data_IF_279895492518
#
_entry.id   IF_279895492518
#
_cell.length_a   1.000
_cell.length_b   1.000
_cell.length_c   1.000
_cell.angle_alpha   90.00
_cell.angle_beta   90.00
_cell.angle_gamma   90.00
#
_symmetry.space_group_name_H-M   'P 1'
#
loop_
_entity.id
_entity.type
_entity.pdbx_description
1 polymer ?
#
# COMPACT_ATOMS: atom_id res chain seq x y z
N UNK A 1 -13.23 12.64 -2.41
CA UNK A 1 -12.27 13.17 -1.35
C UNK A 1 -10.86 13.14 -1.43
N UNK A 2 -10.98 15.05 -1.09
CA UNK A 2 -9.52 15.45 -0.65
C UNK A 2 -8.74 15.15 0.59
N UNK A 3 -7.94 14.50 0.69
CA UNK A 3 -6.83 14.12 1.47
C UNK A 3 -6.15 15.20 2.06
N UNK A 4 -5.63 15.63 2.85
CA UNK A 4 -4.51 16.80 2.96
C UNK A 4 -3.34 16.17 3.48
N UNK A 5 -2.38 17.06 3.46
CA UNK A 5 -0.83 16.24 3.37
C UNK A 5 -0.58 15.73 4.89
N UNK A 6 -1.33 16.46 5.60
CA UNK A 6 -0.94 16.11 6.84
C UNK A 6 -2.00 14.61 7.43
N UNK A 7 -3.18 14.57 7.03
CA UNK A 7 -4.14 13.38 7.46
C UNK A 7 -3.19 12.10 6.24
N UNK A 8 -2.55 12.44 5.00
CA UNK A 8 -1.65 11.24 4.95
C UNK A 8 -0.37 11.17 5.82
N UNK A 9 -0.01 11.84 6.35
CA UNK A 9 1.64 11.85 6.93
C UNK A 9 0.72 10.96 8.17
N UNK A 10 -0.45 11.43 8.92
CA UNK A 10 -0.94 10.92 10.20
C UNK A 10 -1.28 9.35 9.93
N UNK A 11 -1.94 9.29 8.69
CA UNK A 11 -2.31 7.68 8.18
C UNK A 11 -0.59 6.80 8.06
N UNK A 12 0.21 7.34 7.45
CA UNK A 12 1.10 6.63 7.16
C UNK A 12 1.95 6.46 8.72
N UNK A 13 1.97 6.98 9.82
CA UNK A 13 2.44 7.20 10.78
C UNK A 13 1.98 5.85 11.54
N UNK A 14 0.59 4.89 11.31
CA UNK A 14 0.11 3.96 11.93
C UNK A 14 1.47 2.80 12.13
N UNK A 15 1.36 2.40 13.61
CA UNK A 15 1.94 1.25 14.09
C UNK A 15 1.06 0.12 13.32
N UNK A 16 1.38 -0.85 12.46
CA UNK A 16 0.74 -1.85 12.05
C UNK A 16 0.79 -2.93 13.15
N UNK A 17 2.31 -2.84 13.51
CA UNK A 17 2.46 -4.31 14.70
C UNK A 17 1.31 -3.92 16.41
N UNK A 18 0.98 -3.10 16.01
CA UNK A 18 -0.14 -2.65 17.47
C UNK A 18 -1.50 -2.85 16.50
N UNK A 19 -1.42 -2.81 15.56
CA UNK A 19 -2.68 -3.42 15.44
C UNK A 19 -3.18 -4.71 14.66
N UNK A 20 -4.79 -5.90 15.25
CA UNK A 20 -4.69 -6.40 14.86
C UNK A 20 -5.49 -6.37 13.40
N UNK A 21 -5.24 -7.21 12.00
CA UNK A 21 -5.97 -7.34 11.04
C UNK A 21 -7.38 -7.42 10.62
N UNK A 22 -7.74 -8.12 11.98
CA UNK A 22 -9.49 -7.73 11.78
C UNK A 22 -10.09 -6.24 12.43
N UNK A 23 -8.99 -5.18 12.82
CA UNK A 23 -9.15 -4.54 13.13
C UNK A 23 -8.94 -2.93 11.79
N UNK A 24 -8.65 -3.55 10.62
CA UNK A 24 -7.92 -2.82 9.02
C UNK A 24 -9.11 -3.18 8.54
N UNK A 25 -9.68 -2.02 7.59
CA UNK A 25 -10.15 -1.78 6.69
C UNK A 25 -9.70 -3.48 5.92
N UNK A 26 -11.07 -4.46 5.48
CA UNK A 26 -10.52 -5.54 4.49
C UNK A 26 -10.98 -5.15 2.60
N UNK A 27 -9.58 -5.06 2.12
CA UNK A 27 -9.80 -5.02 1.10
C UNK A 27 -9.68 -6.07 0.02
N UNK A 28 -9.98 -7.40 0.11
CA UNK A 28 -9.58 -8.15 -0.66
C UNK A 28 -10.80 -8.85 -1.69
N UNK A 29 -12.26 -8.27 -1.05
CA UNK A 29 -13.01 -8.46 -2.30
C UNK A 29 -13.00 -7.39 -3.66
N UNK A 30 -11.99 -6.45 -3.51
CA UNK A 30 -11.54 -5.05 -4.43
C UNK A 30 -10.98 -5.54 -5.89
N UNK A 31 -11.53 -5.19 -6.99
CA UNK A 31 -11.21 -5.21 -8.53
C UNK A 31 -10.87 -3.57 -8.64
N UNK A 32 -9.68 -3.48 -9.24
CA UNK A 32 -9.49 -2.44 -9.94
C UNK A 32 -10.13 -2.41 -11.40
N UNK A 33 -10.70 -1.79 -11.55
CA UNK A 33 -11.75 -1.63 -12.86
C UNK A 33 -10.43 -0.76 -13.92
N UNK A 34 -9.74 -1.48 -14.76
CA UNK A 34 -8.53 -0.38 -15.40
C UNK A 34 -9.18 0.02 -16.49
N UNK A 35 -10.42 0.06 -17.03
CA UNK A 35 -10.94 1.05 -18.27
C UNK A 35 -11.09 2.23 -17.33
N UNK A 36 -11.11 2.46 -15.90
CA UNK A 36 -11.24 3.94 -15.52
C UNK A 36 -9.53 4.72 -15.26
N UNK A 37 -9.72 5.86 -15.21
CA UNK A 37 -9.04 6.94 -15.19
C UNK A 37 -8.20 6.42 -13.40
N UNK A 38 -6.87 7.02 -13.40
CA UNK A 38 -6.24 6.48 -12.26
C UNK A 38 -6.89 7.20 -11.01
N UNK A 39 -7.26 8.66 -11.48
CA UNK A 39 -7.52 8.89 -10.11
C UNK A 39 -8.79 8.33 -9.64
N UNK A 40 -9.70 8.04 -10.84
CA UNK A 40 -11.04 7.52 -10.01
C UNK A 40 -10.36 6.11 -9.48
N UNK A 41 -10.08 5.13 -9.95
CA UNK A 41 -9.41 3.92 -9.64
C UNK A 41 -8.69 3.78 -7.82
N UNK A 42 -7.87 5.32 -7.77
CA UNK A 42 -7.55 5.70 -6.26
C UNK A 42 -8.57 6.79 -5.29
N UNK A 43 -9.37 7.31 -5.98
CA UNK A 43 -10.28 7.70 -5.08
C UNK A 43 -11.61 6.56 -4.51
N UNK A 44 -11.34 5.11 -5.30
CA UNK A 44 -11.95 4.02 -4.79
C UNK A 44 -11.67 2.80 -4.29
N UNK A 45 -10.32 2.89 -3.93
CA UNK A 45 -9.77 2.64 -3.10
C UNK A 45 -9.06 2.91 -1.81
N UNK A 46 -9.24 3.99 -2.15
CA UNK A 46 -8.92 5.01 -0.61
C UNK A 46 -10.78 4.82 0.20
N UNK A 47 -11.44 4.95 -0.45
CA UNK A 47 -12.80 5.35 -0.16
C UNK A 47 -13.14 3.61 0.78
N UNK A 48 -12.25 2.53 0.02
CA UNK A 48 -12.46 0.98 0.86
C UNK A 48 -11.45 0.99 1.90
N UNK A 49 -10.02 1.17 1.29
CA UNK A 49 -9.07 1.16 2.61
C UNK A 49 -9.29 2.16 3.48
N UNK A 50 -9.72 3.08 3.58
CA UNK A 50 -9.78 4.24 4.71
C UNK A 50 -8.54 4.80 4.79
N UNK A 51 -7.39 4.12 5.24
CA UNK A 51 -6.40 4.45 5.28
C UNK A 51 -5.48 3.91 3.97
N UNK A 52 -5.12 4.46 2.97
CA UNK A 52 -4.32 3.90 2.21
C UNK A 52 -2.66 2.86 2.63
N UNK A 53 -2.07 3.30 3.37
CA UNK A 53 -1.32 3.00 4.10
C UNK A 53 -1.16 1.86 4.82
N UNK A 54 -2.45 1.57 5.59
CA UNK A 54 -2.74 0.57 6.26
C UNK A 54 -3.78 -0.20 6.32
N UNK A 55 -4.22 -1.51 5.40
CA UNK A 55 -5.22 -2.17 5.57
C UNK A 55 -5.57 -3.55 5.82
N UNK A 56 -6.00 -4.56 5.97
CA UNK A 56 -5.85 -5.79 5.46
C UNK A 56 -6.29 -6.43 3.88
N UNK A 57 -6.02 -7.78 3.61
CA UNK A 57 -6.35 -8.73 3.11
C UNK A 57 -6.90 -9.77 2.67
N UNK A 58 -7.71 -10.03 3.27
CA UNK A 58 -7.99 -11.91 3.66
C UNK A 58 -7.89 -11.93 4.77
N UNK A 59 -7.79 -11.09 6.32
CA UNK A 59 -7.09 -11.52 7.65
C UNK A 59 -5.65 -11.07 7.31
N UNK A 60 -5.47 -10.71 6.66
CA UNK A 60 -3.74 -10.35 6.58
C UNK A 60 -3.23 -8.97 6.62
N UNK A 61 -2.77 -8.32 7.70
CA UNK A 61 -2.44 -7.11 7.97
C UNK A 61 -1.28 -6.39 6.61
N UNK A 62 -1.39 -5.47 6.14
CA UNK A 62 -0.60 -4.95 5.38
C UNK A 62 -0.23 -3.42 5.47
N UNK A 63 1.04 -3.40 5.45
CA UNK A 63 1.67 -1.98 5.44
C UNK A 63 2.48 -1.44 4.27
N UNK A 64 2.20 -0.34 3.65
CA UNK A 64 2.70 0.14 2.70
C UNK A 64 3.73 1.51 3.36
N UNK A 65 5.02 0.98 3.03
CA UNK A 65 5.93 2.30 3.38
C UNK A 65 6.77 2.57 2.01
N UNK A 66 7.74 3.82 2.22
CA UNK A 66 8.22 4.47 1.27
C UNK A 66 9.79 4.27 1.79
N UNK A 67 10.76 4.17 1.01
CA UNK A 67 11.86 4.56 1.36
C UNK A 67 12.39 5.63 1.09
N UNK A 68 12.87 6.82 1.74
CA UNK A 68 12.78 8.15 1.79
C UNK A 68 14.37 8.38 0.72
N UNK A 69 14.19 8.99 -0.33
CA UNK A 69 15.12 8.64 -1.33
C UNK A 69 15.74 7.58 -1.49
N UNK A 70 15.36 6.48 -1.06
CA UNK A 70 15.30 5.05 -1.87
C UNK A 70 15.07 4.60 -3.17
N UNK A 71 15.71 3.59 -4.11
CA UNK A 71 15.59 2.98 -5.04
C UNK A 71 14.19 2.81 -5.23
N UNK A 72 13.79 2.82 -6.43
CA UNK A 72 12.16 2.35 -7.14
C UNK A 72 12.07 0.96 -6.58
N UNK A 73 10.57 0.15 -6.31
CA UNK A 73 10.53 -0.62 -6.12
C UNK A 73 11.33 -1.50 -7.45
N UNK A 74 10.93 -1.28 -8.56
CA UNK A 74 11.66 -1.97 -9.73
C UNK A 74 13.24 -2.14 -10.15
N UNK A 75 13.66 -0.96 -9.47
CA UNK A 75 14.90 -1.07 -9.65
C UNK A 75 15.47 -2.13 -8.40
N UNK A 76 14.95 -2.40 -6.99
CA UNK A 76 14.96 -3.09 -6.02
C UNK A 76 14.66 -4.10 -6.43
N UNK A 77 13.92 -4.73 -6.99
CA UNK A 77 13.01 -5.95 -7.02
C UNK A 77 14.19 -6.75 -8.67
N UNK A 78 14.97 -5.91 -9.80
CA UNK A 78 15.55 -6.09 -10.21
C UNK A 78 17.13 -6.28 -10.18
N UNK A 79 17.64 -5.05 -8.75
CA UNK A 79 18.78 -5.94 -8.60
C UNK A 79 18.63 -7.22 -7.31
N UNK A 80 17.75 -7.74 -7.01
CA UNK A 80 16.92 -8.41 -6.42
C UNK A 80 17.45 -9.58 -7.57
N UNK A 81 16.62 -10.02 -8.24
CA UNK A 81 16.46 -10.54 -9.21
C UNK A 81 18.34 -11.28 -10.24
N UNK A 82 18.96 -9.99 -10.19
CA UNK A 82 20.47 -10.04 -10.28
C UNK A 82 20.93 -10.47 -9.48
N UNK A 83 20.84 -10.95 -8.36
CA UNK A 83 21.82 -11.21 -7.53
C UNK A 83 21.40 -12.65 -7.18
N UNK A 84 20.27 -12.88 -7.49
CA UNK A 84 19.68 -14.62 -7.08
C UNK A 84 19.98 -15.02 -8.35
N UNK A 85 20.03 -14.40 -9.72
CA UNK A 85 20.96 -15.18 -11.22
C UNK A 85 21.77 -15.88 -10.72
N UNK A 86 22.66 -14.55 -9.83
CA UNK A 86 24.31 -14.66 -10.13
C UNK A 86 24.42 -15.92 -9.00
N UNK A 87 24.07 -16.90 -8.25
CA UNK A 87 24.16 -17.00 -6.73
C UNK A 87 24.54 -16.45 -5.53
N UNK A 88 23.77 -15.36 -5.45
CA UNK A 88 24.63 -14.66 -4.31
C UNK A 88 23.36 -14.41 -3.48
#
# INVERSE_FOLDING_TARGET
MRLTAKELEEMQSVNIGAVSADALADVSGMAFDRTLPREERLARFVKRAVNPYCFSVGGVGVKIEFAEGGPSLQETLTAFLIRQKSGL
#
